data_IF_436275133636
#
_entry.id   IF_436275133636
#
_cell.length_a   1.000
_cell.length_b   1.000
_cell.length_c   1.000
_cell.angle_alpha   90.00
_cell.angle_beta   90.00
_cell.angle_gamma   90.00
#
_symmetry.space_group_name_H-M   'P 1'
#
loop_
_entity.id
_entity.type
_entity.pdbx_description
1 polymer ?
#
# COMPACT_ATOMS: atom_id res chain seq x y z
N UNK A 1 4.97 -4.56 6.04
CA UNK A 1 4.83 -5.59 6.65
C UNK A 1 4.94 -5.60 7.72
N UNK A 2 3.70 -6.08 8.14
CA UNK A 2 3.37 -6.34 9.79
C UNK A 2 3.78 -7.37 9.94
N UNK A 3 4.51 -6.74 11.60
CA UNK A 3 5.45 -8.07 11.95
C UNK A 3 4.01 -9.35 12.49
N UNK A 4 3.99 -10.49 11.69
CA UNK A 4 2.69 -11.23 12.44
C UNK A 4 2.26 -11.22 13.49
N UNK A 5 1.33 -11.24 13.84
CA UNK A 5 0.69 -11.20 15.45
C UNK A 5 0.94 -12.13 16.25
N UNK A 6 1.43 -13.40 15.53
CA UNK A 6 2.08 -14.73 16.03
C UNK A 6 3.46 -14.11 16.40
N UNK A 7 4.41 -13.78 15.55
CA UNK A 7 5.31 -13.17 16.29
C UNK A 7 5.52 -12.18 17.86
N UNK A 8 4.73 -11.08 17.54
CA UNK A 8 4.34 -10.36 18.51
C UNK A 8 4.04 -10.80 19.44
N UNK A 9 3.04 -11.79 19.22
CA UNK A 9 2.49 -12.55 20.71
C UNK A 9 4.06 -13.60 21.52
N UNK A 10 4.67 -14.32 20.58
CA UNK A 10 5.64 -14.63 20.85
C UNK A 10 6.47 -14.04 21.64
N UNK A 11 6.86 -12.44 21.65
CA UNK A 11 8.03 -11.82 21.63
C UNK A 11 7.08 -11.25 23.26
N UNK A 12 5.85 -11.10 22.97
CA UNK A 12 5.61 -10.44 24.73
C UNK A 12 5.39 -11.31 25.54
N UNK A 13 5.33 -12.23 25.58
CA UNK A 13 5.44 -13.97 26.41
C UNK A 13 6.49 -14.40 26.82
N UNK A 14 7.66 -13.88 26.43
CA UNK A 14 9.06 -13.91 27.07
C UNK A 14 9.38 -12.71 27.51
N UNK A 15 9.70 -12.79 28.85
CA UNK A 15 9.79 -11.79 29.97
C UNK A 15 11.46 -11.09 30.01
N UNK A 16 12.55 -12.27 28.45
CA UNK A 16 13.65 -11.87 28.66
C UNK A 16 14.13 -10.49 27.98
N UNK A 17 13.69 -10.29 26.82
CA UNK A 17 13.64 -9.41 25.28
C UNK A 17 13.43 -7.93 26.11
N UNK A 18 14.58 -7.15 25.36
CA UNK A 18 14.57 -5.62 25.34
C UNK A 18 13.84 -5.64 24.17
N UNK A 19 12.66 -5.36 24.32
CA UNK A 19 11.61 -4.45 23.31
C UNK A 19 11.86 -3.55 22.49
N UNK A 20 12.64 -2.47 23.08
CA UNK A 20 12.98 -1.31 22.32
C UNK A 20 14.15 -2.03 21.48
N UNK A 21 15.35 -2.52 22.05
CA UNK A 21 16.28 -3.03 21.27
C UNK A 21 15.91 -4.13 20.18
N UNK A 22 14.96 -4.87 20.25
CA UNK A 22 14.23 -5.69 18.93
C UNK A 22 13.76 -4.86 17.96
N UNK A 23 12.87 -3.60 18.68
CA UNK A 23 12.38 -2.96 17.42
C UNK A 23 13.13 -1.97 16.90
N UNK A 24 14.32 -1.43 17.80
CA UNK A 24 15.38 -0.72 16.98
C UNK A 24 16.33 -1.60 16.21
N UNK A 25 16.61 -2.90 16.37
CA UNK A 25 16.93 -3.63 14.86
C UNK A 25 16.67 -4.10 14.22
N UNK A 26 15.10 -4.36 14.36
CA UNK A 26 14.25 -4.82 12.98
C UNK A 26 14.00 -3.14 12.26
N UNK A 27 13.96 -2.10 13.10
CA UNK A 27 14.32 -1.15 11.94
C UNK A 27 15.05 -1.20 11.17
N UNK A 28 16.51 -0.84 12.18
CA UNK A 28 17.99 -1.18 11.03
C UNK A 28 17.59 -1.68 10.00
N UNK A 29 17.41 -3.36 10.45
CA UNK A 29 17.41 -4.54 8.96
C UNK A 29 16.28 -4.00 7.54
N UNK A 30 15.14 -3.16 8.47
CA UNK A 30 14.28 -2.69 7.20
C UNK A 30 14.67 -2.06 6.73
N UNK A 31 15.87 -0.50 6.95
CA UNK A 31 16.15 -0.09 6.48
C UNK A 31 17.06 -0.22 5.49
N UNK A 32 18.18 -1.02 5.77
CA UNK A 32 19.24 -1.58 5.15
C UNK A 32 19.07 -2.79 3.71
N UNK A 33 18.19 -3.52 4.18
CA UNK A 33 17.32 -4.24 3.15
C UNK A 33 16.72 -3.69 2.24
N UNK A 34 15.56 -2.49 2.45
CA UNK A 34 15.22 -1.75 1.84
C UNK A 34 16.02 -0.54 0.65
N UNK A 35 17.22 -0.16 1.56
CA UNK A 35 18.48 0.33 0.59
C UNK A 35 19.61 -0.62 -0.11
N UNK A 36 19.65 -1.94 -0.19
CA UNK A 36 19.99 -2.67 -0.78
C UNK A 36 19.11 -3.62 -2.42
N UNK A 37 17.69 -3.96 -1.73
CA UNK A 37 17.30 -5.05 -2.49
C UNK A 37 15.83 -3.58 -2.83
N UNK A 38 16.16 -3.75 -4.18
CA UNK A 38 15.14 -3.09 -4.93
C UNK A 38 13.61 -3.87 -4.94
N UNK A 39 12.47 -3.62 -4.33
CA UNK A 39 11.59 -4.63 -4.20
C UNK A 39 11.26 -4.67 -5.74
N UNK A 40 11.20 -6.26 -6.07
CA UNK A 40 10.35 -6.16 -7.41
C UNK A 40 8.97 -5.99 -8.24
N UNK A 41 9.05 -4.63 -8.76
CA UNK A 41 7.63 -3.99 -9.48
C UNK A 41 7.23 -4.90 -10.20
N UNK A 42 5.62 -5.31 -9.71
CA UNK A 42 4.87 -6.13 -10.88
C UNK A 42 5.23 -5.88 -12.12
N UNK A 43 4.80 -6.82 -12.98
CA UNK A 43 4.68 -6.84 -14.10
C UNK A 43 3.98 -5.85 -14.93
N UNK A 44 4.33 -5.21 -15.62
CA UNK A 44 3.51 -4.16 -16.47
C UNK A 44 2.68 -2.39 -15.81
N UNK A 45 3.25 -3.11 -13.91
CA UNK A 45 3.14 -1.70 -13.38
C UNK A 45 3.68 -0.40 -13.98
N UNK A 46 5.14 -0.54 -14.49
CA UNK A 46 5.97 0.44 -14.59
C UNK A 46 5.03 1.11 -15.97
N UNK A 47 4.74 0.40 -17.14
CA UNK A 47 3.92 0.94 -18.28
C UNK A 47 2.91 1.56 -17.94
N UNK A 48 2.05 1.05 -17.00
CA UNK A 48 0.62 1.57 -16.49
C UNK A 48 1.36 2.90 -15.88
N UNK A 49 1.63 3.14 -14.94
CA UNK A 49 2.18 4.17 -14.56
C UNK A 49 2.54 5.56 -15.57
N UNK A 50 3.38 5.04 -16.42
CA UNK A 50 4.13 5.94 -17.50
C UNK A 50 3.29 6.16 -18.50
N UNK A 51 1.84 5.80 -18.99
CA UNK A 51 1.16 5.73 -19.57
C UNK A 51 0.00 5.94 -19.63
N UNK A 52 -0.45 6.20 -18.44
CA UNK A 52 -1.81 6.59 -17.56
C UNK A 52 -2.10 7.91 -17.47
N UNK A 53 -3.17 8.78 -18.02
CA UNK A 53 -3.81 9.68 -18.04
C UNK A 53 -4.32 9.81 -16.88
N UNK A 54 -4.71 9.54 -16.35
CA UNK A 54 -5.50 9.44 -14.84
C UNK A 54 -4.15 10.15 -13.61
N UNK A 55 -5.52 10.83 -12.88
CA UNK A 55 -4.13 11.27 -11.67
C UNK A 55 -4.24 9.83 -10.71
N UNK A 56 -2.88 9.54 -10.19
CA UNK A 56 -2.52 8.30 -9.44
C UNK A 56 -1.92 8.85 -8.00
N UNK A 57 -1.78 8.43 -6.86
CA UNK A 57 -1.57 8.43 -5.63
C UNK A 57 -1.31 7.58 -5.25
N UNK A 58 -0.44 7.31 -4.16
CA UNK A 58 -0.15 6.11 -3.14
C UNK A 58 -0.85 6.50 -1.76
N UNK A 59 -1.39 5.69 -1.03
CA UNK A 59 -1.44 5.73 0.72
C UNK A 59 -1.13 4.42 1.30
N UNK A 60 -0.40 4.57 1.86
CA UNK A 60 0.66 3.48 2.58
C UNK A 60 0.58 3.79 4.55
N UNK A 61 0.96 2.85 4.87
CA UNK A 61 1.20 2.96 6.48
C UNK A 61 2.80 2.88 6.44
N UNK A 62 3.32 2.51 5.59
CA UNK A 62 4.57 2.99 5.59
C UNK A 62 5.15 4.41 5.63
N UNK A 63 6.19 4.57 6.48
CA UNK A 63 6.82 6.25 6.27
C UNK A 63 7.27 6.60 4.84
N UNK A 64 7.23 7.98 4.59
CA UNK A 64 7.59 8.47 3.62
C UNK A 64 9.07 8.33 2.64
N UNK A 65 9.88 7.91 4.13
CA UNK A 65 11.51 7.97 4.24
C UNK A 65 11.64 6.43 3.57
N UNK A 66 10.58 5.14 3.39
CA UNK A 66 10.57 3.74 3.17
C UNK A 66 10.21 4.18 1.38
N UNK A 67 9.08 5.02 1.36
CA UNK A 67 8.68 4.93 -0.12
C UNK A 67 9.06 5.64 -1.15
N UNK A 68 9.66 7.40 -0.68
CA UNK A 68 10.57 7.88 -2.03
C UNK A 68 11.91 7.06 -2.21
N UNK A 69 12.84 6.07 -1.62
CA UNK A 69 13.40 6.13 -2.14
C UNK A 69 13.17 4.34 -3.26
N UNK A 70 12.34 3.94 -2.97
CA UNK A 70 11.70 2.58 -3.45
C UNK A 70 11.31 3.28 -5.18
N UNK A 71 10.67 4.20 -5.08
CA UNK A 71 9.96 5.12 -6.50
C UNK A 71 11.18 5.60 -7.06
N UNK A 72 12.02 6.31 -6.10
CA UNK A 72 13.57 6.71 -7.04
C UNK A 72 14.12 5.55 -7.98
N UNK A 73 14.53 4.53 -7.33
CA UNK A 73 15.46 3.73 -7.54
C UNK A 73 14.68 2.93 -8.91
N UNK A 74 13.00 3.05 -8.83
CA UNK A 74 12.67 2.68 -9.98
C UNK A 74 11.89 3.73 -11.29
N UNK A 75 12.23 4.65 -11.12
CA UNK A 75 12.03 6.13 -11.46
C UNK A 75 10.48 6.75 -11.72
N UNK A 76 10.32 6.15 -10.62
CA UNK A 76 8.73 6.22 -10.87
C UNK A 76 8.11 7.52 -9.67
N UNK A 77 9.02 8.43 -9.04
CA UNK A 77 8.59 8.77 -8.01
C UNK A 77 7.77 10.16 -8.82
N UNK A 78 8.59 10.82 -9.77
CA UNK A 78 7.93 12.02 -10.93
C UNK A 78 6.47 11.75 -11.23
N UNK A 79 6.14 10.44 -11.23
CA UNK A 79 4.47 10.26 -11.64
C UNK A 79 3.64 10.69 -10.03
N UNK A 80 3.78 10.30 -8.95
CA UNK A 80 3.24 10.83 -8.15
C UNK A 80 3.92 12.02 -7.28
N UNK A 81 4.74 12.71 -7.07
CA UNK A 81 4.70 14.05 -6.49
C UNK A 81 4.80 14.22 -5.12
N UNK A 82 3.60 15.42 -4.99
CA UNK A 82 2.89 15.40 -4.00
C UNK A 82 1.83 14.48 -3.39
N UNK A 83 1.30 13.30 -4.18
CA UNK A 83 0.40 12.47 -4.09
C UNK A 83 0.35 10.98 -3.57
N UNK A 84 1.80 11.11 -2.48
CA UNK A 84 1.94 10.18 -1.55
C UNK A 84 1.55 10.69 0.22
N UNK A 85 1.15 9.71 0.47
CA UNK A 85 -0.11 9.71 2.00
C UNK A 85 0.63 8.93 3.02
N UNK A 86 1.25 9.02 3.46
CA UNK A 86 2.19 8.05 4.63
C UNK A 86 1.03 8.49 5.95
N UNK A 87 0.45 7.42 6.08
CA UNK A 87 -0.41 7.30 7.36
C UNK A 87 0.30 6.91 8.11
N UNK A 88 0.62 8.44 9.08
CA UNK A 88 1.56 8.34 10.50
C UNK A 88 1.77 10.01 10.68
N UNK A 89 2.00 9.75 12.15
CA UNK A 89 1.70 11.37 12.85
C UNK A 89 0.03 11.51 13.45
N UNK A 90 -0.19 12.62 12.76
CA UNK A 90 -1.91 12.94 12.73
C UNK A 90 -2.67 12.30 12.13
N UNK A 91 -2.49 11.21 11.41
CA UNK A 91 -3.10 10.05 9.99
C UNK A 91 -3.01 8.95 11.06
N UNK A 92 -4.26 8.38 10.92
CA UNK A 92 -4.22 7.28 11.71
C UNK A 92 -4.35 6.35 10.51
N UNK A 93 -3.52 5.10 11.09
CA UNK A 93 -3.24 4.19 9.94
C UNK A 93 -4.51 3.22 9.51
N UNK A 94 -4.31 2.33 8.39
CA UNK A 94 -5.02 1.88 8.41
C UNK A 94 -5.25 0.29 9.39
N UNK A 95 -6.66 0.18 9.15
CA UNK A 95 -7.81 0.66 8.82
C UNK A 95 -8.71 1.69 8.88
N UNK A 96 -8.46 2.96 9.20
CA UNK A 96 -8.78 3.73 9.67
C UNK A 96 -8.97 4.61 8.07
N UNK A 97 -10.09 5.77 7.64
CA UNK A 97 -10.64 6.12 6.11
C UNK A 97 -9.09 7.07 5.94
N UNK A 98 -8.77 7.88 6.81
CA UNK A 98 -7.86 9.19 7.03
C UNK A 98 -7.24 9.24 5.66
N UNK A 99 -6.25 7.85 5.97
CA UNK A 99 -5.04 8.06 4.58
C UNK A 99 -5.96 8.14 3.16
N UNK A 100 -6.88 7.29 3.27
CA UNK A 100 -7.82 7.96 1.38
C UNK A 100 -8.30 9.01 1.43
N UNK A 101 -9.30 9.07 2.42
CA UNK A 101 -9.82 10.73 2.47
C UNK A 101 -8.87 11.68 1.60
N UNK A 102 -7.77 11.48 2.35
CA UNK A 102 -6.31 12.96 2.29
C UNK A 102 -5.66 12.37 0.67
N UNK A 103 -5.78 11.54 0.73
CA UNK A 103 -5.26 10.89 -1.18
C UNK A 103 -5.74 10.98 -2.02
N UNK A 104 -7.49 10.95 -1.57
CA UNK A 104 -8.08 11.42 -2.38
C UNK A 104 -8.11 13.15 -2.60
N UNK A 105 -8.12 13.71 -1.64
CA UNK A 105 -8.05 15.27 -1.78
C UNK A 105 -6.74 15.57 -2.19
N UNK A 106 -5.56 14.89 -2.08
CA UNK A 106 -4.29 15.37 -2.86
C UNK A 106 -4.83 15.18 -4.19
N UNK A 107 -5.23 14.41 -4.76
CA UNK A 107 -5.85 14.17 -6.29
C UNK A 107 -6.64 15.56 -6.51
N UNK A 108 -6.91 16.09 -5.81
CA UNK A 108 -7.94 17.19 -6.30
C UNK A 108 -9.55 16.26 -6.43
N UNK A 109 -10.33 15.56 -5.54
CA UNK A 109 -11.17 14.38 -6.30
C UNK A 109 -11.63 14.26 -4.78
N UNK A 110 -13.11 13.80 -5.04
CA UNK A 110 -13.45 13.01 -3.94
C UNK A 110 -13.45 11.96 -3.63
N UNK A 111 -13.71 10.83 -2.73
CA UNK A 111 -13.39 9.56 -2.42
C UNK A 111 -14.02 8.79 -3.43
N UNK A 112 -15.78 8.65 -3.91
CA UNK A 112 -16.18 8.44 -4.56
C UNK A 112 -15.81 8.60 -5.88
N UNK A 113 -15.00 9.04 -6.48
CA UNK A 113 -14.15 9.13 -7.92
C UNK A 113 -12.74 8.90 -8.00
N UNK A 114 -12.51 7.92 -6.99
CA UNK A 114 -11.41 7.28 -7.02
C UNK A 114 -11.53 6.00 -6.69
N UNK A 115 -10.66 5.10 -7.76
CA UNK A 115 -10.40 3.73 -7.92
C UNK A 115 -9.03 3.77 -6.51
N UNK A 116 -9.69 2.45 -5.77
CA UNK A 116 -8.57 1.51 -4.77
C UNK A 116 -7.75 0.39 -5.61
N UNK A 117 -6.49 0.13 -5.32
CA UNK A 117 -5.86 -1.37 -5.63
C UNK A 117 -5.34 -1.28 -4.51
N UNK A 118 -5.39 -2.46 -3.68
CA UNK A 118 -5.19 -2.82 -1.97
C UNK A 118 -4.88 -4.17 -2.71
N UNK A 119 -3.71 -4.69 -1.22
CA UNK A 119 -3.59 -6.15 -1.17
C UNK A 119 -3.43 -6.64 0.11
N UNK A 120 -3.52 -5.47 0.96
CA UNK A 120 -4.37 -5.78 2.27
C UNK A 120 -6.02 -5.79 2.89
N UNK A 121 -5.88 -6.65 3.57
CA UNK A 121 -7.58 -6.61 4.31
C UNK A 121 -7.66 -5.30 5.50
N UNK A 122 -6.72 -4.91 5.96
CA UNK A 122 -7.01 -3.21 6.78
C UNK A 122 -7.07 -2.50 5.34
N UNK A 123 -6.56 -2.56 4.61
CA UNK A 123 -6.24 -1.29 3.59
C UNK A 123 -7.79 -1.39 2.81
N UNK A 124 -8.29 -2.79 2.57
CA UNK A 124 -9.20 -2.63 1.75
C UNK A 124 -10.70 -2.37 2.87
N UNK A 125 -10.67 -2.40 4.31
CA UNK A 125 -11.35 -1.85 5.34
C UNK A 125 -11.42 -0.43 5.07
N UNK A 126 -10.41 0.04 5.39
CA UNK A 126 -9.99 1.28 5.25
C UNK A 126 -10.35 1.98 4.04
N UNK A 127 -10.34 1.64 2.53
CA UNK A 127 -11.35 2.16 1.63
C UNK A 127 -12.59 2.12 1.64
N UNK A 128 -13.24 0.90 2.17
CA UNK A 128 -14.55 0.70 2.20
C UNK A 128 -14.94 2.07 3.06
N UNK A 129 -14.70 1.96 4.37
CA UNK A 129 -14.82 3.19 5.43
C UNK A 129 -14.78 4.38 4.85
N UNK A 130 -13.64 4.60 3.45
CA UNK A 130 -13.98 6.36 3.15
C UNK A 130 -14.40 6.17 1.81
N UNK A 131 -15.47 5.17 1.46
CA UNK A 131 -16.65 5.41 0.35
C UNK A 131 -16.06 5.20 -0.94
N UNK A 132 -14.81 5.27 -1.30
CA UNK A 132 -14.32 5.43 -2.42
C UNK A 132 -15.18 4.55 -3.54
N UNK A 133 -15.29 5.13 -4.85
CA UNK A 133 -16.11 3.89 -5.89
C UNK A 133 -15.97 3.00 -6.25
N UNK A 134 -14.44 2.03 -6.13
CA UNK A 134 -14.31 1.07 -6.49
C UNK A 134 -13.25 0.30 -5.82
N UNK A 135 -12.91 -1.23 -5.66
CA UNK A 135 -11.83 -1.55 -4.92
C UNK A 135 -11.40 -2.51 -5.57
N UNK A 136 -10.22 -2.78 -5.45
CA UNK A 136 -9.23 -3.66 -6.16
C UNK A 136 -8.35 -4.38 -5.94
N UNK A 137 -8.72 -5.49 -5.55
CA UNK A 137 -7.49 -6.22 -4.82
C UNK A 137 -6.60 -6.95 -5.57
N UNK A 138 -5.65 -6.76 -5.00
CA UNK A 138 -4.07 -7.35 -5.95
C UNK A 138 -3.29 -8.39 -4.83
N UNK A 139 -3.55 -9.33 -5.66
CA UNK A 139 -3.20 -10.50 -5.09
C UNK A 139 -1.53 -10.66 -5.49
N UNK A 140 -0.42 -11.35 -4.66
CA UNK A 140 0.59 -11.66 -5.23
C UNK A 140 1.13 -12.82 -5.74
N UNK A 141 0.78 -13.83 -5.73
CA UNK A 141 0.64 -15.02 -6.26
C UNK A 141 -1.06 -15.67 -6.15
N UNK A 142 -1.29 -16.60 -7.62
CA UNK A 142 -2.32 -17.23 -7.20
C UNK A 142 -2.57 -17.47 -5.71
N UNK A 143 -2.20 -18.10 -4.97
CA UNK A 143 -2.11 -18.55 -3.76
C UNK A 143 -3.49 -18.43 -3.12
N UNK A 144 -4.30 -18.66 -2.66
CA UNK A 144 -5.33 -18.04 -2.02
C UNK A 144 -5.09 -18.06 -0.55
N UNK A 145 -4.61 -17.18 -0.16
CA UNK A 145 -4.24 -16.52 1.13
C UNK A 145 -5.38 -16.52 1.51
N UNK A 146 -5.72 -17.41 3.19
CA UNK A 146 -7.40 -17.54 3.72
C UNK A 146 -7.13 -15.77 4.57
N UNK A 147 -8.43 -14.83 3.69
CA UNK A 147 -8.54 -13.80 3.85
C UNK A 147 -9.40 -13.80 5.31
N UNK A 148 -9.57 -13.44 6.12
CA UNK A 148 -10.18 -13.79 7.50
C UNK A 148 -11.52 -13.06 7.39
N UNK A 149 -11.21 -12.03 6.52
CA UNK A 149 -12.35 -11.09 6.25
C UNK A 149 -13.18 -11.25 4.86
N UNK A 150 -13.85 -11.84 4.24
CA UNK A 150 -14.60 -12.31 3.61
C UNK A 150 -15.05 -10.44 2.20
N UNK A 151 -14.07 -10.23 2.42
CA UNK A 151 -14.39 -8.65 1.42
C UNK A 151 -14.89 -9.39 -0.20
N UNK A 152 -16.49 -9.16 -0.64
CA UNK A 152 -15.93 -9.13 -1.89
C UNK A 152 -15.83 -8.70 -3.07
N UNK A 153 -14.60 -8.15 -2.87
CA UNK A 153 -13.91 -7.33 -3.93
C UNK A 153 -13.14 -7.87 -4.52
N UNK A 154 -13.74 -7.22 -6.38
CA UNK A 154 -13.31 -7.61 -7.79
C UNK A 154 -11.88 -7.62 -7.30
N UNK A 155 -11.07 -9.20 -7.97
CA UNK A 155 -9.28 -9.55 -8.25
C UNK A 155 -9.22 -8.36 -9.42
N UNK A 156 -7.71 -7.76 -9.04
CA UNK A 156 -6.98 -7.38 -10.02
C UNK A 156 -6.49 -8.45 -10.91
N UNK A 157 -6.93 -8.73 -12.06
CA UNK A 157 -6.03 -9.46 -13.06
C UNK A 157 -4.80 -9.20 -13.53
N UNK A 158 -4.72 -8.16 -14.05
CA UNK A 158 -3.27 -7.50 -14.45
C UNK A 158 -3.41 -6.26 -14.71
N UNK A 159 -1.98 -5.78 -14.25
CA UNK A 159 -1.85 -3.97 -14.88
C UNK A 159 -2.15 -4.11 -16.34
N UNK A 160 -1.96 -5.35 -16.91
CA UNK A 160 -2.08 -4.59 -18.83
C UNK A 160 -4.02 -4.65 -18.85
N UNK A 161 -4.50 -5.84 -18.15
CA UNK A 161 -6.19 -5.55 -18.67
C UNK A 161 -6.87 -4.34 -17.72
N UNK A 162 -5.90 -3.93 -16.95
CA UNK A 162 -6.59 -2.28 -16.38
C UNK A 162 -6.18 -1.55 -17.23
N UNK A 163 -4.95 -1.61 -17.88
CA UNK A 163 -4.77 -0.49 -18.99
C UNK A 163 -5.74 -0.23 -20.12
N UNK A 164 -5.87 -1.42 -20.62
CA UNK A 164 -6.80 -1.67 -21.76
C UNK A 164 -8.44 -1.52 -21.57
N UNK A 165 -9.11 -1.67 -20.25
CA UNK A 165 -10.14 -1.55 -19.68
C UNK A 165 -10.65 0.13 -19.68
N UNK A 166 -9.53 1.04 -19.17
CA UNK A 166 -8.87 2.11 -19.30
C UNK A 166 -9.70 2.98 -20.38
N UNK A 167 -8.36 2.65 -21.53
CA UNK A 167 -9.15 2.55 -22.95
C UNK A 167 -9.26 2.76 -23.73
N UNK A 168 -10.71 2.08 -23.12
CA UNK A 168 -11.59 1.33 -23.88
C UNK A 168 -13.07 2.78 -23.91
N UNK A 169 -13.11 3.52 -22.47
CA UNK A 169 -14.30 4.46 -21.77
C UNK A 169 -13.51 6.18 -22.48
#
# INVERSE_FOLDING_TARGET
GIISEHLFQKLILSKDYNLEQIIKNYKKELQVTFSQRSPKIYPHLKKFIRTTQLKIGIVSNAKSNYIIPILEKNNLLRYFKNNITSCTGSIRYKPFKDGYILGAKKLGLHPSEVMVIEDSDVGIEAALKAKVQKILRHTYNDENLPSQIQYHVPKLLSYKDLSRKLSSN
#
